data_IF_623006580028
#
_entry.id   IF_623006580028
#
_cell.length_a   1.000
_cell.length_b   1.000
_cell.length_c   1.000
_cell.angle_alpha   90.00
_cell.angle_beta   90.00
_cell.angle_gamma   90.00
#
_symmetry.space_group_name_H-M   'P 1'
#
loop_
_entity.id
_entity.type
_entity.pdbx_description
1 polymer ?
#
# COMPACT_ATOMS: atom_id res chain seq x y z
N UNK A 1 -14.31 20.37 12.12
CA UNK A 1 -13.21 20.26 11.19
C UNK A 1 -13.68 18.52 10.43
N UNK A 2 -14.60 18.17 9.61
CA UNK A 2 -14.75 17.13 9.35
C UNK A 2 -13.80 16.13 8.11
N UNK A 3 -13.64 15.02 8.53
CA UNK A 3 -12.95 14.16 7.04
C UNK A 3 -13.87 13.60 6.74
N UNK A 4 -14.39 13.80 5.24
CA UNK A 4 -14.95 13.03 4.38
C UNK A 4 -15.75 11.88 5.13
N UNK A 5 -17.24 11.45 5.25
CA UNK A 5 -17.25 10.35 5.65
C UNK A 5 -17.65 9.48 4.85
N UNK A 6 -17.75 9.08 3.82
CA UNK A 6 -17.16 8.85 2.59
C UNK A 6 -15.82 8.68 1.86
N UNK A 7 -14.44 7.71 2.18
CA UNK A 7 -13.08 7.40 1.28
C UNK A 7 -14.02 6.73 -0.41
N UNK A 8 -13.14 7.68 -1.05
CA UNK A 8 -13.69 6.81 -3.03
C UNK A 8 -13.54 5.29 -2.99
N UNK A 9 -12.49 4.70 -1.87
CA UNK A 9 -12.41 3.19 -2.53
C UNK A 9 -11.18 2.79 -1.96
N UNK A 10 -10.65 1.43 -2.32
CA UNK A 10 -9.26 1.42 -1.92
C UNK A 10 -8.41 0.96 -3.05
N UNK A 11 -7.31 1.10 -2.64
CA UNK A 11 -6.13 1.28 -3.79
C UNK A 11 -5.02 0.22 -3.16
N UNK A 12 -5.17 -0.53 -3.89
CA UNK A 12 -3.81 -1.80 -3.74
C UNK A 12 -2.73 -1.81 -4.96
N UNK A 13 -1.48 -1.99 -4.23
CA UNK A 13 0.09 -1.76 -4.79
C UNK A 13 1.03 -3.01 -4.74
N UNK A 14 1.33 -3.29 -5.47
CA UNK A 14 2.41 -3.86 -5.87
C UNK A 14 3.37 -3.47 -6.36
N UNK A 15 4.81 -3.58 -5.75
CA UNK A 15 5.83 -3.03 -6.22
C UNK A 15 6.91 -4.39 -6.53
N UNK A 16 7.44 -3.95 -7.73
CA UNK A 16 8.71 -5.24 -7.70
C UNK A 16 9.88 -4.69 -8.53
N UNK A 17 10.83 -4.73 -8.39
CA UNK A 17 12.02 -4.13 -8.36
C UNK A 17 13.17 -4.69 -7.31
N UNK A 18 13.97 -3.64 -6.70
CA UNK A 18 15.11 -3.85 -5.71
C UNK A 18 14.19 -2.72 -4.97
N UNK A 19 14.95 -2.52 -3.54
CA UNK A 19 14.45 -1.89 -2.51
C UNK A 19 14.21 -0.11 -3.36
N UNK A 20 15.07 0.61 -4.09
CA UNK A 20 15.28 1.89 -4.44
C UNK A 20 14.15 2.09 -5.28
N UNK A 21 13.82 0.95 -5.73
CA UNK A 21 12.54 1.10 -7.58
C UNK A 21 11.02 0.69 -6.52
N UNK A 22 11.07 -0.13 -4.87
CA UNK A 22 9.87 -0.30 -4.44
C UNK A 22 9.72 0.98 -3.59
N UNK A 23 10.82 1.85 -2.72
CA UNK A 23 10.50 2.77 -2.41
C UNK A 23 9.58 3.92 -3.18
N UNK A 24 9.97 4.23 -4.51
CA UNK A 24 9.44 5.12 -5.49
C UNK A 24 7.86 4.81 -5.60
N UNK A 25 7.73 3.44 -5.60
CA UNK A 25 6.37 3.29 -5.80
C UNK A 25 5.07 2.90 -4.63
N UNK A 26 5.91 3.13 -3.20
CA UNK A 26 5.38 3.44 -1.98
C UNK A 26 5.42 4.84 -2.20
N UNK A 27 6.04 6.02 -2.97
CA UNK A 27 5.72 7.17 -2.61
C UNK A 27 4.49 7.89 -3.29
N UNK A 28 4.60 7.21 -4.40
CA UNK A 28 3.73 7.31 -5.67
C UNK A 28 2.30 6.51 -5.06
N UNK A 29 2.18 5.36 -4.49
CA UNK A 29 0.66 4.71 -4.03
C UNK A 29 0.19 5.68 -3.08
N UNK A 30 1.47 6.72 -2.06
CA UNK A 30 0.51 7.59 -0.74
C UNK A 30 0.05 8.70 -1.79
N UNK A 31 0.64 9.24 -2.56
CA UNK A 31 0.75 10.61 -3.18
C UNK A 31 -0.95 10.24 -4.73
N UNK A 32 -0.91 8.90 -4.95
CA UNK A 32 -1.85 8.63 -5.51
C UNK A 32 -3.21 8.56 -4.41
N UNK A 33 -3.12 8.28 -3.70
CA UNK A 33 -4.19 7.49 -2.54
C UNK A 33 -4.68 8.99 -2.00
N UNK A 34 -4.08 10.03 -1.67
CA UNK A 34 -3.77 11.17 -1.35
C UNK A 34 -4.93 11.91 -1.87
N UNK A 35 -4.43 11.64 -3.58
CA UNK A 35 -4.84 12.78 -4.21
C UNK A 35 -6.61 12.20 -4.43
N UNK A 36 -6.64 11.04 -4.67
CA UNK A 36 -8.09 10.53 -4.99
C UNK A 36 -8.62 10.56 -3.46
N UNK A 37 -8.64 11.23 -2.25
CA UNK A 37 -9.34 10.86 -0.83
C UNK A 37 -9.55 9.55 -0.81
N UNK A 38 -8.44 8.48 -1.43
CA UNK A 38 -8.64 6.93 -1.45
C UNK A 38 -8.01 6.52 0.19
N UNK A 39 -8.30 5.04 0.28
CA UNK A 39 -7.78 3.74 1.30
C UNK A 39 -6.81 3.36 1.13
N UNK A 40 -5.55 3.46 1.37
CA UNK A 40 -4.01 2.69 1.04
C UNK A 40 -4.41 1.51 1.56
N UNK A 41 -4.28 0.32 1.14
CA UNK A 41 -3.94 -1.14 1.27
C UNK A 41 -2.30 -0.82 1.68
N UNK A 42 -1.56 -1.49 2.98
CA UNK A 42 -0.05 -1.54 2.97
C UNK A 42 0.65 -1.79 1.58
N UNK A 43 1.27 -1.50 0.88
CA UNK A 43 2.25 -2.09 -0.10
C UNK A 43 2.74 -3.56 -0.26
N UNK A 44 2.55 -4.18 -1.04
CA UNK A 44 2.59 -5.92 -1.37
C UNK A 44 4.69 -5.71 -1.60
N UNK A 45 5.16 -6.22 -1.87
CA UNK A 45 6.16 -6.51 -2.32
C UNK A 45 6.75 -7.51 -3.32
N UNK A 46 6.71 -7.44 -4.44
CA UNK A 46 6.79 -8.57 -5.28
C UNK A 46 8.17 -9.29 -5.46
N UNK A 47 8.44 -10.70 -5.08
CA UNK A 47 9.58 -11.55 -5.41
C UNK A 47 10.26 -11.10 -6.31
N UNK A 48 11.18 -10.52 -6.94
CA UNK A 48 12.29 -10.47 -8.02
C UNK A 48 13.32 -11.93 -8.42
N UNK A 49 13.17 -12.15 -9.50
CA UNK A 49 14.66 -13.65 -9.54
C UNK A 49 15.49 -12.58 -9.41
N UNK A 50 15.83 -11.11 -9.67
CA UNK A 50 17.00 -10.51 -9.83
C UNK A 50 17.75 -10.15 -8.64
N UNK A 51 16.54 -9.85 -7.73
CA UNK A 51 16.88 -9.24 -6.22
C UNK A 51 17.04 -10.32 -5.53
N UNK A 52 16.49 -11.36 -5.39
CA UNK A 52 16.03 -12.01 -4.40
C UNK A 52 15.87 -12.07 -2.93
N UNK A 53 15.10 -10.98 -2.76
CA UNK A 53 14.72 -10.41 -1.76
C UNK A 53 13.48 -10.81 -1.53
N UNK A 54 13.25 -11.49 -0.31
CA UNK A 54 11.81 -11.78 0.14
C UNK A 54 10.86 -11.35 1.24
N UNK A 55 12.01 -9.65 1.25
CA UNK A 55 11.11 -9.21 2.27
C UNK A 55 9.88 -8.97 2.09
N UNK A 56 8.91 -8.50 2.72
CA UNK A 56 7.86 -8.05 2.71
C UNK A 56 7.68 -5.81 3.54
N UNK A 57 6.99 -5.63 3.25
CA UNK A 57 7.37 -3.73 3.51
C UNK A 57 7.39 -3.71 5.08
N UNK A 58 6.40 -4.39 5.81
CA UNK A 58 6.52 -4.92 7.69
C UNK A 58 7.76 -5.27 8.04
N UNK A 59 8.84 -5.99 7.32
CA UNK A 59 10.29 -5.93 7.43
C UNK A 59 11.40 -5.12 6.85
N UNK A 60 10.99 -4.28 6.61
CA UNK A 60 11.92 -3.40 5.55
C UNK A 60 11.41 -1.90 6.61
N UNK A 61 9.88 -1.78 6.69
CA UNK A 61 9.52 -0.29 7.26
C UNK A 61 8.84 -0.63 8.21
N UNK A 62 8.68 0.12 9.43
CA UNK A 62 8.11 0.39 10.52
C UNK A 62 6.25 0.50 10.64
N UNK A 63 5.92 -0.35 10.08
CA UNK A 63 4.56 -0.17 9.54
C UNK A 63 3.45 0.79 10.93
N UNK A 64 3.39 0.57 12.16
CA UNK A 64 2.60 1.49 12.87
C UNK A 64 3.32 2.91 12.56
N UNK A 65 5.00 3.27 12.43
CA UNK A 65 5.30 4.34 12.01
C UNK A 65 5.35 5.19 10.73
N UNK A 66 4.59 4.33 9.74
CA UNK A 66 4.33 4.72 8.35
C UNK A 66 3.06 5.32 8.53
N UNK A 67 2.32 4.33 9.26
CA UNK A 67 0.89 4.61 9.39
C UNK A 67 0.40 5.50 10.11
N UNK A 68 0.85 6.02 11.33
CA UNK A 68 0.60 6.86 12.51
C UNK A 68 1.07 8.42 11.42
N UNK A 69 2.37 8.53 10.49
CA UNK A 69 2.95 9.97 9.88
C UNK A 69 2.03 10.29 8.87
N UNK A 70 1.37 9.41 8.48
CA UNK A 70 0.39 9.58 7.05
C UNK A 70 -0.67 10.09 7.42
N UNK A 71 -1.60 9.67 9.03
CA UNK A 71 -2.84 9.69 9.29
C UNK A 71 -3.80 10.67 8.82
N UNK A 72 -3.04 11.96 8.66
CA UNK A 72 -3.97 13.19 8.36
C UNK A 72 -3.83 13.25 6.48
N UNK A 73 -2.54 12.73 5.57
CA UNK A 73 -2.69 13.05 4.55
C UNK A 73 -3.63 12.09 3.70
N UNK A 74 -3.93 10.73 4.32
CA UNK A 74 -4.08 9.61 3.23
C UNK A 74 -4.55 8.16 4.71
N UNK A 75 -5.77 7.57 4.55
CA UNK A 75 -6.06 6.33 5.40
C UNK A 75 -5.75 5.47 5.15
N UNK A 76 -4.91 4.71 5.67
CA UNK A 76 -4.04 3.38 5.47
C UNK A 76 -4.76 2.34 6.19
N UNK A 77 -4.81 0.86 5.82
CA UNK A 77 -5.18 -0.24 6.55
C UNK A 77 -4.29 -1.20 6.18
N UNK A 78 -3.93 -2.00 6.57
CA UNK A 78 -3.55 -3.47 6.63
C UNK A 78 -3.70 -4.43 5.59
N UNK A 79 -4.89 -4.33 5.35
CA UNK A 79 -6.21 -5.37 5.12
C UNK A 79 -6.83 -4.70 3.94
N UNK A 80 -7.59 -5.25 3.33
CA UNK A 80 -8.85 -4.90 2.73
C UNK A 80 -10.14 -5.54 3.55
N UNK A 81 -11.31 -4.85 3.50
CA UNK A 81 -12.49 -4.89 4.55
C UNK A 81 -12.30 -6.68 3.97
N UNK A 82 -13.37 -7.42 5.14
CA UNK A 82 -13.24 -9.16 5.10
C UNK A 82 -14.38 -8.93 3.95
N UNK A 83 -15.49 -8.25 3.58
CA UNK A 83 -16.42 -8.44 2.33
C UNK A 83 -16.01 -7.91 1.48
N UNK A 84 -14.38 -7.60 0.89
CA UNK A 84 -13.75 -7.35 -0.54
C UNK A 84 -12.57 -8.31 -0.18
N UNK A 85 -12.67 -9.04 0.59
CA UNK A 85 -10.86 -10.11 0.54
C UNK A 85 -11.24 -11.04 -0.59
N UNK A 86 -12.54 -11.62 -1.08
CA UNK A 86 -12.54 -12.55 -2.44
C UNK A 86 -12.05 -12.09 -3.28
N UNK A 87 -11.92 -11.10 -3.89
CA UNK A 87 -11.06 -10.33 -4.82
C UNK A 87 -9.48 -11.07 -5.09
N UNK A 88 -9.07 -12.03 -5.99
CA UNK A 88 -8.05 -12.71 -5.39
C UNK A 88 -6.71 -11.82 -6.15
N UNK A 89 -6.30 -11.71 -4.53
CA UNK A 89 -4.74 -11.05 -5.11
C UNK A 89 -3.61 -11.53 -5.71
N UNK A 90 -3.78 -13.07 -6.11
CA UNK A 90 -2.60 -13.38 -7.07
C UNK A 90 -2.82 -12.79 -8.44
N UNK A 91 -3.85 -11.94 -8.56
CA UNK A 91 -3.99 -11.49 -9.75
C UNK A 91 -3.16 -9.72 -10.56
N UNK A 92 -2.98 -9.19 -8.91
CA UNK A 92 -2.43 -7.84 -8.99
C UNK A 92 -0.85 -8.05 -9.10
N UNK A 93 -0.08 -8.63 -9.42
CA UNK A 93 1.34 -9.04 -9.80
C UNK A 93 1.51 -10.27 -10.80
N UNK A 94 0.47 -10.79 -11.33
CA UNK A 94 0.98 -11.84 -12.59
C UNK A 94 1.29 -11.16 -13.52
#
# INVERSE_FOLDING_TARGET
>A
TGKPQSNNGYILVSANGGLNQQRVAVCNAVAVASLLNATLVIPRFLYSNVWKDPSQFGDIYQEEYFMKTLKDEVNIVRDLPPHLKSLDFKEIGS
#
